data_IF_057937183867
#
_entry.id   IF_057937183867
#
_cell.length_a   1.000
_cell.length_b   1.000
_cell.length_c   1.000
_cell.angle_alpha   90.00
_cell.angle_beta   90.00
_cell.angle_gamma   90.00
#
_symmetry.space_group_name_H-M   'P 1'
#
loop_
_entity.id
_entity.type
_entity.pdbx_description
1 polymer ?
#
# COMPACT_ATOMS: atom_id res chain seq x y z
N UNK A 1 -8.75 -10.88 -39.38
CA UNK A 1 -8.81 -9.13 -39.22
C UNK A 1 -9.90 -8.88 -38.54
N UNK A 2 -11.16 -9.41 -39.12
CA UNK A 2 -12.29 -8.21 -38.28
C UNK A 2 -12.06 -8.36 -36.97
N UNK A 3 -11.92 -9.43 -36.37
CA UNK A 3 -11.83 -9.73 -34.84
C UNK A 3 -10.93 -8.99 -34.22
N UNK A 4 -9.52 -8.84 -34.83
CA UNK A 4 -8.32 -7.62 -34.47
C UNK A 4 -8.90 -6.40 -34.06
N UNK A 5 -9.51 -5.82 -35.10
CA UNK A 5 -10.03 -4.35 -35.07
C UNK A 5 -11.44 -4.15 -33.72
N UNK A 6 -11.86 -5.52 -33.31
CA UNK A 6 -12.75 -5.40 -31.83
C UNK A 6 -11.82 -4.77 -30.59
N UNK A 7 -10.93 -5.77 -31.23
CA UNK A 7 -10.01 -5.20 -29.92
C UNK A 7 -9.31 -4.26 -29.64
N UNK A 8 -9.47 -3.31 -30.72
CA UNK A 8 -8.42 -2.21 -30.51
C UNK A 8 -9.40 -1.04 -29.20
N UNK A 9 -10.97 -1.65 -29.04
CA UNK A 9 -11.65 -0.82 -28.21
C UNK A 9 -12.08 -2.15 -27.13
N UNK A 10 -11.25 -2.93 -26.81
CA UNK A 10 -11.81 -3.28 -25.54
C UNK A 10 -11.83 -2.51 -24.50
N UNK A 11 -13.82 -2.49 -23.69
CA UNK A 11 -13.78 -1.52 -23.25
C UNK A 11 -13.76 -1.54 -21.83
N UNK A 12 -13.02 0.18 -21.37
CA UNK A 12 -11.88 -0.49 -19.69
C UNK A 12 -13.31 -0.85 -18.49
N UNK A 13 -14.05 -0.40 -19.12
CA UNK A 13 -15.69 -0.38 -17.91
C UNK A 13 -16.16 -2.15 -17.52
N UNK A 14 -15.55 -2.44 -18.74
CA UNK A 14 -15.82 -4.13 -18.19
C UNK A 14 -14.61 -4.97 -17.72
N UNK A 15 -13.18 -4.62 -17.60
CA UNK A 15 -12.31 -4.74 -17.21
C UNK A 15 -12.86 -4.46 -15.39
N UNK A 16 -12.89 -3.46 -15.06
CA UNK A 16 -13.94 -2.81 -13.87
C UNK A 16 -14.92 -3.85 -13.19
N UNK A 17 -16.00 -3.88 -14.24
CA UNK A 17 -17.21 -4.70 -14.03
C UNK A 17 -16.54 -6.06 -13.25
N UNK A 18 -15.88 -6.60 -14.25
CA UNK A 18 -15.44 -8.25 -13.82
C UNK A 18 -14.51 -7.99 -12.81
N UNK A 19 -13.69 -7.11 -12.31
CA UNK A 19 -12.82 -7.04 -11.24
C UNK A 19 -13.71 -7.05 -10.25
N UNK A 20 -14.48 -6.04 -10.33
CA UNK A 20 -15.54 -6.25 -9.09
C UNK A 20 -16.32 -7.58 -8.69
N UNK A 21 -16.61 -8.09 -9.71
CA UNK A 21 -17.79 -9.33 -9.62
C UNK A 21 -16.60 -10.63 -9.44
N UNK A 22 -15.60 -10.71 -9.96
CA UNK A 22 -14.46 -11.22 -9.15
C UNK A 22 -14.15 -11.51 -7.45
N UNK A 23 -13.68 -10.28 -6.92
CA UNK A 23 -13.38 -9.67 -5.89
C UNK A 23 -14.67 -9.37 -4.80
N UNK A 24 -15.78 -9.56 -4.89
CA UNK A 24 -17.35 -9.74 -4.58
C UNK A 24 -16.80 -10.21 -3.00
N UNK A 25 -16.40 -11.59 -3.58
CA UNK A 25 -16.51 -12.49 -2.21
C UNK A 25 -16.03 -12.06 -0.93
N UNK A 26 -14.50 -11.14 -1.30
CA UNK A 26 -13.65 -10.52 -0.33
C UNK A 26 -14.24 -9.64 0.57
N UNK A 27 -15.76 -8.97 -0.09
CA UNK A 27 -16.60 -8.15 0.94
C UNK A 27 -17.39 -8.74 2.13
N UNK A 28 -17.37 -10.14 1.86
CA UNK A 28 -18.02 -10.88 2.74
C UNK A 28 -17.50 -11.79 3.99
N UNK A 29 -15.83 -11.19 3.60
CA UNK A 29 -14.70 -12.31 4.75
C UNK A 29 -15.03 -11.95 5.75
N UNK A 30 -15.68 -10.72 6.41
CA UNK A 30 -15.88 -10.41 7.65
C UNK A 30 -14.25 -10.22 8.52
N UNK A 31 -13.99 -9.98 9.44
CA UNK A 31 -12.93 -9.38 10.12
C UNK A 31 -11.68 -11.02 10.35
N UNK A 32 -10.72 -10.68 9.71
CA UNK A 32 -9.47 -11.64 9.57
C UNK A 32 -8.05 -11.30 10.39
N UNK A 33 -7.25 -12.16 11.31
CA UNK A 33 -6.25 -11.66 11.93
C UNK A 33 -6.42 -10.54 12.40
N UNK A 34 -5.55 -9.68 12.31
CA UNK A 34 -5.20 -8.38 12.78
C UNK A 34 -6.13 -7.69 12.80
N UNK A 35 -7.29 -7.86 12.05
CA UNK A 35 -8.56 -6.77 11.97
C UNK A 35 -9.03 -6.89 13.59
N UNK A 36 -8.91 -7.72 14.28
CA UNK A 36 -9.11 -7.82 15.69
C UNK A 36 -8.60 -7.50 16.77
N UNK A 37 -7.06 -7.18 16.48
CA UNK A 37 -6.24 -6.49 17.28
C UNK A 37 -6.56 -5.19 17.21
N UNK A 38 -6.63 -4.54 15.85
CA UNK A 38 -6.87 -3.07 15.15
C UNK A 38 -8.48 -2.12 16.00
N UNK A 39 -9.61 -3.53 15.95
CA UNK A 39 -10.76 -3.36 16.59
C UNK A 39 -10.50 -3.63 18.07
N UNK A 40 -9.66 -3.66 19.06
CA UNK A 40 -9.36 -3.57 20.43
C UNK A 40 -8.39 -2.64 20.54
N UNK A 41 -7.39 -2.39 19.50
CA UNK A 41 -6.41 -1.25 20.23
C UNK A 41 -7.27 0.43 20.01
N UNK A 42 -8.24 0.08 19.06
CA UNK A 42 -8.95 1.37 18.54
C UNK A 42 -10.47 1.45 19.60
N UNK A 43 -10.81 0.44 20.29
CA UNK A 43 -11.66 0.53 21.34
C UNK A 43 -11.44 0.85 22.44
N UNK A 44 -11.49 1.64 23.50
CA UNK A 44 -11.42 1.67 24.93
C UNK A 44 -11.59 1.23 25.84
N UNK A 45 -12.73 0.32 25.27
CA UNK A 45 -13.74 -0.83 26.50
C UNK A 45 -13.24 -2.05 26.70
N UNK A 46 -11.82 -2.42 25.79
CA UNK A 46 -10.70 -3.25 26.15
C UNK A 46 -9.63 -3.22 25.79
N UNK A 47 -9.35 -3.58 27.17
CA UNK A 47 -7.90 -3.07 27.54
C UNK A 47 -6.76 -4.21 26.53
N UNK A 48 -6.12 -3.72 25.79
CA UNK A 48 -4.84 -4.13 25.84
C UNK A 48 -3.68 -2.85 25.33
N UNK A 49 -2.37 -3.17 25.98
CA UNK A 49 -2.21 -2.05 25.83
C UNK A 49 -0.81 -1.98 24.83
N UNK A 50 -1.37 -0.46 24.03
CA UNK A 50 -0.65 -0.19 22.82
C UNK A 50 1.09 -0.39 23.05
N UNK A 51 1.75 -0.33 22.03
CA UNK A 51 3.10 -0.16 22.17
C UNK A 51 3.09 0.93 22.45
N UNK A 52 4.47 1.23 23.21
CA UNK A 52 5.36 2.26 23.69
C UNK A 52 6.38 2.89 22.55
N UNK A 53 5.66 3.13 21.53
CA UNK A 53 6.66 3.41 20.14
C UNK A 53 6.37 4.67 19.40
N UNK A 54 6.42 5.28 18.08
CA UNK A 54 6.17 6.02 17.45
C UNK A 54 4.80 6.18 16.59
N UNK A 55 4.14 4.98 16.65
CA UNK A 55 3.21 4.67 16.07
C UNK A 55 1.65 5.72 16.42
N UNK A 56 0.65 5.64 15.67
CA UNK A 56 0.06 6.94 15.81
C UNK A 56 -1.18 5.89 16.51
N UNK A 57 -1.69 4.83 16.80
CA UNK A 57 -2.40 4.14 17.17
C UNK A 57 -1.98 3.06 17.52
N UNK A 58 -0.87 2.07 17.62
CA UNK A 58 -0.34 0.75 18.08
C UNK A 58 -0.59 -0.08 16.67
N UNK A 59 -1.45 -0.05 15.54
CA UNK A 59 -1.89 -1.39 15.20
C UNK A 59 -1.57 -1.48 14.48
N UNK A 60 -0.18 -1.80 13.71
CA UNK A 60 0.88 -2.50 13.17
C UNK A 60 2.27 -2.55 14.01
N UNK A 61 1.90 -2.63 15.64
CA UNK A 61 3.06 -2.80 16.61
C UNK A 61 2.47 -3.93 17.79
N UNK A 62 2.67 -4.80 16.72
CA UNK A 62 1.82 -6.06 18.12
C UNK A 62 3.03 -6.62 18.91
N UNK A 63 3.98 -6.95 18.88
CA UNK A 63 5.11 -6.63 19.97
C UNK A 63 6.58 -6.36 19.76
N UNK A 64 6.43 -5.65 21.21
CA UNK A 64 7.64 -4.35 20.94
C UNK A 64 9.04 -4.86 21.84
N UNK A 65 9.41 -5.99 21.96
CA UNK A 65 10.37 -6.59 22.63
C UNK A 65 10.71 -6.33 24.36
N UNK A 66 9.54 -5.68 24.71
CA UNK A 66 9.04 -5.39 26.43
C UNK A 66 8.83 -6.79 26.78
N UNK A 67 9.72 -7.10 27.72
CA UNK A 67 9.51 -8.65 28.16
C UNK A 67 7.68 -8.64 29.26
N UNK A 68 8.20 -7.09 29.46
CA UNK A 68 6.27 -7.15 30.67
C UNK A 68 5.12 -6.82 29.40
N UNK A 69 5.16 -6.11 28.37
CA UNK A 69 4.40 -6.09 27.84
C UNK A 69 3.97 -7.62 27.19
N UNK A 70 4.75 -8.29 26.34
CA UNK A 70 5.01 -9.90 26.25
C UNK A 70 3.85 -10.73 26.97
N UNK A 71 4.59 -10.50 28.36
CA UNK A 71 3.79 -11.10 29.25
C UNK A 71 2.28 -10.88 29.78
N UNK A 72 1.98 -9.32 29.19
CA UNK A 72 0.73 -9.27 29.39
C UNK A 72 -0.57 -10.04 27.90
N UNK A 73 0.76 -9.81 26.76
CA UNK A 73 0.06 -10.22 25.51
C UNK A 73 -0.36 -11.75 25.43
N UNK A 74 0.44 -12.14 26.30
CA UNK A 74 0.36 -13.80 26.53
C UNK A 74 -0.64 -14.01 27.41
N UNK A 75 -0.90 -13.60 28.45
CA UNK A 75 -1.56 -14.02 29.65
C UNK A 75 -3.04 -13.54 28.73
N UNK A 76 -3.03 -12.46 27.68
CA UNK A 76 -4.64 -12.13 27.00
C UNK A 76 -4.99 -12.82 25.60
N UNK A 77 -3.51 -13.89 25.80
CA UNK A 77 -4.40 -14.59 24.48
C UNK A 77 -3.96 -14.20 23.11
N UNK A 78 -3.36 -12.83 22.94
CA UNK A 78 -3.02 -11.85 21.75
C UNK A 78 -2.20 -12.68 21.13
N UNK A 79 -0.73 -13.03 21.84
CA UNK A 79 -0.07 -14.11 21.29
C UNK A 79 -0.03 -15.03 21.71
N UNK A 80 1.12 -16.24 20.86
CA UNK A 80 1.25 -17.43 21.78
C UNK A 80 2.38 -17.90 22.81
N UNK A 81 2.13 -18.39 23.28
CA UNK A 81 2.75 -18.79 24.86
C UNK A 81 3.69 -19.20 24.76
N UNK A 82 4.30 -19.26 24.01
CA UNK A 82 5.66 -19.75 23.27
C UNK A 82 7.05 -18.38 22.69
N UNK A 83 6.34 -17.23 22.52
CA UNK A 83 6.65 -16.28 21.70
C UNK A 83 7.99 -16.04 22.43
N UNK A 84 8.96 -15.72 21.77
CA UNK A 84 10.55 -15.56 22.50
C UNK A 84 10.25 -13.75 23.12
N UNK A 85 10.72 -13.82 23.97
CA UNK A 85 10.66 -12.08 25.24
C UNK A 85 11.34 -11.08 24.36
N UNK A 86 12.54 -11.76 23.12
CA UNK A 86 13.45 -10.94 22.34
C UNK A 86 12.72 -10.37 21.12
N UNK A 87 11.08 -11.23 21.02
CA UNK A 87 10.69 -10.75 19.75
C UNK A 87 10.19 -9.31 19.14
N UNK A 88 10.78 -8.94 18.30
CA UNK A 88 10.10 -7.82 17.77
C UNK A 88 8.90 -7.98 16.69
N UNK A 89 7.97 -7.76 16.42
CA UNK A 89 7.37 -7.05 14.98
C UNK A 89 6.55 -6.14 14.85
N UNK A 90 7.08 -5.07 14.46
CA UNK A 90 6.60 -3.43 14.65
C UNK A 90 6.84 -2.99 13.17
N UNK A 91 5.74 -1.72 12.74
CA UNK A 91 6.01 -1.60 11.53
C UNK A 91 5.31 -0.22 11.47
N UNK A 92 5.70 1.10 11.26
CA UNK A 92 5.57 2.35 11.24
C UNK A 92 4.67 2.58 9.71
N UNK A 93 3.83 2.53 9.85
CA UNK A 93 2.52 2.69 8.76
C UNK A 93 1.38 3.56 9.20
N UNK A 94 2.05 4.99 9.64
CA UNK A 94 1.45 6.20 10.35
C UNK A 94 0.04 6.09 9.14
N UNK A 95 0.10 6.33 7.52
CA UNK A 95 -1.36 6.62 6.73
C UNK A 95 -2.12 5.23 7.02
N UNK A 96 -1.38 4.14 6.97
CA UNK A 96 -2.66 3.39 6.75
C UNK A 96 -3.10 2.74 8.20
N UNK A 97 -2.24 3.29 9.40
CA UNK A 97 -3.01 3.40 10.56
C UNK A 97 -4.21 4.65 10.70
N UNK A 98 -4.13 5.66 10.35
CA UNK A 98 -5.24 6.86 10.35
C UNK A 98 -6.47 6.22 9.01
N UNK A 99 -6.12 5.72 8.03
CA UNK A 99 -7.03 4.65 7.18
C UNK A 99 -8.16 3.77 7.83
N UNK A 100 -7.21 2.99 9.13
CA UNK A 100 -8.29 2.24 9.79
C UNK A 100 -9.15 2.79 10.76
N UNK A 101 -8.24 3.88 11.62
CA UNK A 101 -8.81 4.68 12.81
C UNK A 101 -10.13 5.15 12.42
N UNK A 102 -10.04 6.17 11.04
CA UNK A 102 -11.22 6.85 9.99
C UNK A 102 -12.75 5.50 10.17
N UNK A 103 -12.21 4.54 9.20
CA UNK A 103 -12.82 3.29 9.26
C UNK A 103 -13.91 2.87 10.83
N UNK A 104 -12.99 2.83 11.67
CA UNK A 104 -13.53 2.05 12.75
C UNK A 104 -14.45 3.64 13.88
N UNK A 105 -14.24 4.97 13.45
CA UNK A 105 -14.90 5.99 12.91
C UNK A 105 -16.50 6.16 12.67
N UNK A 106 -16.08 5.85 11.42
CA UNK A 106 -17.59 6.31 10.58
C UNK A 106 -18.11 4.57 10.36
N UNK A 107 -17.66 3.41 10.25
CA UNK A 107 -18.18 2.43 10.39
C UNK A 107 -17.40 0.71 11.69
N UNK A 108 -17.79 1.81 12.77
CA UNK A 108 -17.48 0.95 14.03
C UNK A 108 -17.27 -0.76 13.73
N UNK A 109 -18.86 -1.02 13.50
CA UNK A 109 -18.80 -2.65 13.54
C UNK A 109 -19.39 -3.38 11.91
N UNK A 110 -19.06 -2.24 10.75
CA UNK A 110 -19.31 -2.80 9.89
C UNK A 110 -18.18 -3.27 8.70
N UNK A 111 -17.69 -4.53 9.08
CA UNK A 111 -16.55 -5.07 8.17
C UNK A 111 -16.68 -4.56 6.48
N UNK A 112 -18.20 -5.13 6.63
CA UNK A 112 -18.66 -4.29 4.47
C UNK A 112 -17.59 -3.58 4.05
N UNK A 113 -18.04 -2.44 5.05
CA UNK A 113 -17.76 -0.92 4.91
C UNK A 113 -16.23 -0.91 4.38
N UNK A 114 -15.89 -1.07 5.51
CA UNK A 114 -14.17 -1.25 5.52
C UNK A 114 -13.68 -2.60 4.24
N UNK A 115 -14.01 -3.01 3.94
CA UNK A 115 -13.89 -4.03 2.63
C UNK A 115 -13.75 -3.45 1.16
N UNK A 116 -15.03 -2.77 1.48
CA UNK A 116 -15.60 -1.49 0.57
C UNK A 116 -14.57 -0.79 0.45
N UNK A 117 -14.05 -0.23 1.13
CA UNK A 117 -12.81 0.78 1.32
C UNK A 117 -12.00 0.29 0.93
N UNK A 118 -11.56 -0.79 0.88
CA UNK A 118 -10.18 -1.69 0.06
C UNK A 118 -10.43 -1.79 -1.24
N UNK A 119 -11.45 -2.37 -1.67
CA UNK A 119 -12.08 -2.21 -3.00
C UNK A 119 -11.82 -1.22 -4.19
N UNK A 120 -12.47 0.25 -3.09
CA UNK A 120 -12.23 1.55 -3.66
C UNK A 120 -10.44 1.61 -3.66
N UNK A 121 -9.85 1.50 -3.19
CA UNK A 121 -8.41 2.04 -3.10
C UNK A 121 -7.98 1.08 -4.24
N UNK A 122 -8.43 -0.43 -4.41
CA UNK A 122 -8.16 -1.09 -5.37
C UNK A 122 -8.36 -1.04 -6.59
N UNK A 123 -9.43 -0.68 -6.97
CA UNK A 123 -10.30 0.39 -8.39
C UNK A 123 -9.09 1.56 -9.02
N UNK A 124 -8.82 1.72 -7.79
CA UNK A 124 -8.71 3.66 -7.92
C UNK A 124 -6.55 3.21 -8.41
N UNK A 125 -5.99 1.93 -7.79
CA UNK A 125 -4.45 1.53 -8.27
C UNK A 125 -4.87 0.21 -9.66
N UNK A 126 -5.57 0.09 -9.97
CA UNK A 126 -6.00 -0.41 -11.44
C UNK A 126 -6.61 0.65 -12.38
N UNK A 127 -6.85 2.16 -12.58
CA UNK A 127 -6.92 3.50 -12.97
C UNK A 127 -5.66 4.35 -13.02
N UNK A 128 -5.08 4.10 -12.25
CA UNK A 128 -3.71 4.53 -12.05
C UNK A 128 -2.67 3.59 -12.59
N UNK A 129 -3.01 2.48 -12.65
CA UNK A 129 -2.23 1.42 -13.51
C UNK A 129 -2.49 1.82 -14.78
N UNK A 130 -3.81 1.67 -15.33
CA UNK A 130 -3.98 2.18 -16.46
C UNK A 130 -3.39 3.57 -17.25
N UNK A 131 -3.52 4.47 -16.56
CA UNK A 131 -2.76 5.45 -17.15
C UNK A 131 -1.18 5.40 -17.22
N UNK A 132 -1.20 4.43 -16.54
CA UNK A 132 0.62 4.11 -16.28
C UNK A 132 1.02 3.63 -17.75
N UNK A 133 0.49 2.51 -17.55
CA UNK A 133 0.90 1.72 -19.15
C UNK A 133 0.53 2.44 -20.56
N UNK A 134 -0.87 3.23 -20.22
CA UNK A 134 -0.93 3.87 -21.19
C UNK A 134 -0.29 4.88 -21.90
N UNK A 135 0.69 5.93 -20.81
CA UNK A 135 1.92 6.77 -20.83
C UNK A 135 2.88 5.63 -21.41
N UNK A 136 3.22 4.49 -21.02
CA UNK A 136 4.12 3.86 -22.16
C UNK A 136 3.64 3.21 -23.44
N UNK A 137 3.50 3.39 -24.17
CA UNK A 137 2.89 4.13 -25.66
C UNK A 137 2.49 2.27 -25.84
N UNK A 138 2.32 1.90 -24.81
CA UNK A 138 1.60 0.42 -25.22
C UNK A 138 0.25 0.20 -26.51
N UNK A 139 -0.20 -0.99 -26.37
CA UNK A 139 -1.02 -0.87 -27.76
C UNK A 139 -2.75 -1.20 -26.43
N UNK A 140 -3.82 -0.59 -26.68
CA UNK A 140 -4.69 -0.47 -26.17
C UNK A 140 -5.07 -2.10 -25.89
N UNK A 141 -4.95 -2.75 -26.05
CA UNK A 141 -4.93 -4.34 -26.05
C UNK A 141 -3.93 -4.75 -25.28
N UNK A 142 -2.76 -4.09 -25.29
CA UNK A 142 -1.54 -5.04 -24.09
C UNK A 142 -1.86 -4.33 -22.86
N UNK A 143 -2.19 -2.40 -22.79
CA UNK A 143 -2.75 -2.22 -21.29
C UNK A 143 -4.19 -2.99 -20.92
N UNK A 144 -5.22 -3.36 -21.64
CA UNK A 144 -6.27 -4.23 -20.83
C UNK A 144 -5.57 -5.93 -20.57
N UNK A 145 -4.90 -6.11 -21.59
CA UNK A 145 -4.30 -7.88 -21.03
C UNK A 145 -3.49 -7.52 -19.93
N UNK A 146 -2.38 -6.19 -19.45
CA UNK A 146 -1.69 -6.36 -18.52
C UNK A 146 -2.70 -5.98 -17.54
N UNK A 147 -3.66 -5.15 -17.72
CA UNK A 147 -4.54 -4.79 -16.02
C UNK A 147 -5.31 -5.95 -15.84
N UNK A 148 -5.87 -6.91 -16.80
CA UNK A 148 -6.44 -8.39 -16.07
C UNK A 148 -5.48 -8.94 -15.81
N UNK A 149 -4.08 -9.50 -15.77
CA UNK A 149 -3.33 -9.99 -15.38
C UNK A 149 -2.96 -9.43 -13.93
N UNK A 150 -2.89 -8.61 -13.90
CA UNK A 150 -2.97 -7.84 -12.27
C UNK A 150 -4.22 -7.90 -11.33
N UNK A 151 -4.70 -7.12 -12.39
CA UNK A 151 -6.02 -6.79 -11.39
C UNK A 151 -6.81 -8.52 -10.92
N UNK A 152 -6.91 -9.84 -12.06
CA UNK A 152 -7.35 -10.78 -11.96
C UNK A 152 -6.58 -11.88 -10.88
N UNK A 153 -5.62 -11.35 -10.82
CA UNK A 153 -4.50 -12.47 -10.09
C UNK A 153 -4.94 -12.87 -8.87
N UNK A 154 -4.93 -13.85 -8.68
CA UNK A 154 -5.67 -14.18 -7.23
C UNK A 154 -5.07 -14.06 -5.69
N UNK A 155 -3.76 -13.96 -5.94
CA UNK A 155 -2.70 -13.44 -4.86
C UNK A 155 -3.66 -12.06 -4.24
N UNK A 156 -4.09 -11.31 -5.15
CA UNK A 156 -4.72 -10.19 -4.31
C UNK A 156 -5.66 -10.54 -3.60
N UNK A 157 -6.60 -11.38 -3.15
CA UNK A 157 -7.76 -12.25 -2.91
C UNK A 157 -7.33 -11.71 -1.21
N UNK A 158 -6.03 -11.88 -0.74
CA UNK A 158 -6.07 -12.14 0.30
C UNK A 158 -5.78 -10.88 0.83
N UNK A 159 -5.36 -9.84 -0.41
CA UNK A 159 -5.45 -8.47 0.06
C UNK A 159 -6.59 -7.45 0.15
N UNK A 160 -7.31 -7.92 -0.17
CA UNK A 160 -8.51 -7.70 -0.13
C UNK A 160 -9.85 -8.00 0.96
N UNK A 161 -9.81 -9.67 1.10
CA UNK A 161 -10.02 -9.92 2.48
C UNK A 161 -9.74 -10.22 3.61
N UNK A 162 -8.94 -9.60 3.66
CA UNK A 162 -8.02 -8.86 4.85
C UNK A 162 -7.84 -7.51 5.26
N UNK A 163 -8.62 -7.02 6.16
CA UNK A 163 -8.85 -5.33 6.00
C UNK A 163 -7.42 -4.41 6.50
N UNK A 164 -6.89 -5.11 7.53
CA UNK A 164 -5.41 -4.60 7.82
C UNK A 164 -4.48 -4.63 6.47
N UNK A 165 -4.56 -5.77 5.55
CA UNK A 165 -3.31 -5.50 4.65
C UNK A 165 -3.98 -4.55 3.79
N UNK A 166 -4.81 -4.19 3.97
CA UNK A 166 -4.91 -2.61 2.77
C UNK A 166 -3.87 -1.45 2.61
N UNK A 167 -2.80 -1.67 3.59
CA UNK A 167 -1.56 -1.41 3.71
C UNK A 167 -1.03 -1.19 2.83
N UNK A 168 -1.25 -2.52 2.08
CA UNK A 168 -0.34 -3.11 0.64
C UNK A 168 -0.88 -2.58 -0.26
N UNK A 169 -2.21 -2.41 -0.59
CA UNK A 169 -3.02 -1.22 -1.47
C UNK A 169 -2.69 -0.38 -1.81
N UNK A 170 -2.96 0.33 -0.37
CA UNK A 170 -2.86 1.89 -1.05
C UNK A 170 -0.98 2.44 -0.40
N UNK A 171 0.04 1.67 -0.31
CA UNK A 171 1.70 2.03 -0.61
C UNK A 171 1.80 1.64 -2.15
N UNK A 172 0.70 0.85 -2.56
CA UNK A 172 0.96 0.15 -4.22
C UNK A 172 0.49 1.53 -5.07
N UNK A 173 -0.83 1.99 -4.64
CA UNK A 173 -1.18 3.15 -5.45
C UNK A 173 -0.84 4.46 -5.19
N UNK A 174 -0.41 4.40 -4.20
CA UNK A 174 0.58 6.10 -3.94
C UNK A 174 2.22 5.68 -4.77
N UNK A 175 2.40 4.50 -4.65
CA UNK A 175 3.59 4.14 -5.33
C UNK A 175 3.63 4.24 -6.61
N UNK A 176 2.50 3.73 -7.70
CA UNK A 176 1.97 4.51 -8.97
C UNK A 176 1.02 5.62 -9.15
N UNK A 177 0.81 6.82 -8.28
CA UNK A 177 0.45 7.83 -8.36
C UNK A 177 2.13 8.83 -8.21
N UNK A 178 3.28 8.33 -7.11
CA UNK A 178 4.38 8.56 -7.77
C UNK A 178 5.09 8.79 -8.72
N UNK A 179 4.89 7.56 -9.52
CA UNK A 179 5.72 7.26 -10.61
C UNK A 179 4.93 7.87 -11.90
N UNK A 180 3.79 8.08 -11.74
CA UNK A 180 2.82 9.36 -12.85
C UNK A 180 3.43 10.75 -12.76
N UNK A 181 3.36 11.35 -11.93
CA UNK A 181 3.77 12.54 -11.45
C UNK A 181 5.41 12.93 -11.47
N UNK A 182 6.02 11.97 -11.29
CA UNK A 182 7.54 11.66 -11.68
C UNK A 182 7.66 12.00 -13.33
N UNK A 183 6.68 10.57 -14.42
CA UNK A 183 7.06 11.05 -15.23
C UNK A 183 6.82 12.53 -16.15
N UNK A 184 5.65 13.18 -15.83
CA UNK A 184 5.25 14.58 -15.88
C UNK A 184 6.09 15.32 -15.36
N UNK A 185 6.77 14.82 -14.42
CA UNK A 185 8.29 15.60 -14.07
C UNK A 185 9.19 16.03 -15.05
N UNK A 186 9.36 14.41 -15.61
CA UNK A 186 10.32 14.21 -16.44
C UNK A 186 9.96 15.09 -17.85
N UNK A 187 9.03 14.97 -18.39
CA UNK A 187 8.52 15.29 -19.38
C UNK A 187 8.56 17.16 -19.53
N UNK A 188 7.93 17.98 -18.10
CA UNK A 188 7.53 19.22 -18.61
C UNK A 188 9.29 19.80 -17.72
N UNK A 189 9.65 18.96 -16.95
CA UNK A 189 10.41 19.83 -15.79
C UNK A 189 10.00 20.96 -14.69
N UNK A 190 8.71 20.84 -14.47
CA UNK A 190 7.68 21.57 -13.59
C UNK A 190 8.33 21.12 -12.28
N UNK A 191 8.43 22.42 -11.00
CA UNK A 191 8.63 22.23 -9.69
C UNK A 191 7.48 21.36 -9.56
N UNK A 192 6.09 22.17 -10.04
CA UNK A 192 5.06 21.38 -9.38
C UNK A 192 4.71 19.67 -9.50
N UNK A 193 5.43 19.18 -10.39
CA UNK A 193 4.85 17.80 -10.89
C UNK A 193 6.15 16.49 -9.92
N UNK A 194 7.50 17.60 -9.68
CA UNK A 194 8.36 17.03 -9.04
C UNK A 194 7.39 17.04 -7.52
N UNK A 195 7.44 18.15 -6.47
CA UNK A 195 6.54 18.35 -5.02
C UNK A 195 5.84 17.27 -4.77
N UNK A 196 4.55 17.51 -6.67
CA UNK A 196 3.51 15.89 -6.06
C UNK A 196 3.59 14.69 -5.78
N UNK A 197 5.04 14.33 -6.96
CA UNK A 197 5.05 13.45 -7.08
C UNK A 197 6.05 12.67 -5.67
N UNK A 198 6.78 13.49 -4.85
CA UNK A 198 7.68 13.66 -3.96
C UNK A 198 6.70 13.05 -2.52
N UNK A 199 5.27 13.76 -2.49
CA UNK A 199 4.65 13.62 -1.18
C UNK A 199 4.05 11.98 -1.92
N UNK A 200 4.04 11.94 -2.75
CA UNK A 200 2.90 10.31 -3.17
C UNK A 200 3.98 9.68 -2.87
N UNK A 201 5.40 9.67 -3.04
CA UNK A 201 6.21 8.45 -2.41
C UNK A 201 6.20 8.46 -0.82
N UNK A 202 6.06 9.92 -0.63
CA UNK A 202 5.77 9.58 1.15
C UNK A 202 4.75 9.00 1.73
N UNK A 203 3.28 9.09 0.96
CA UNK A 203 2.39 8.45 1.21
C UNK A 203 2.75 6.85 0.98
N UNK A 204 3.18 6.72 -0.30
CA UNK A 204 3.52 5.77 0.00
C UNK A 204 4.35 4.44 1.29
N UNK A 205 5.75 5.30 1.48
CA UNK A 205 6.38 4.97 2.34
C UNK A 205 5.67 5.13 4.06
N UNK A 206 4.33 5.89 4.08
CA UNK A 206 3.42 5.90 5.12
C UNK A 206 2.19 4.80 5.17
N UNK A 207 2.21 4.11 4.25
CA UNK A 207 1.17 2.90 4.46
C UNK A 207 1.93 2.10 4.67
N UNK A 208 3.15 1.84 3.85
CA UNK A 208 3.53 0.25 4.50
C UNK A 208 5.19 0.35 3.76
N UNK A 209 6.18 -0.59 4.40
CA UNK A 209 7.50 -1.02 3.90
C UNK A 209 7.97 -0.86 2.63
N UNK A 210 6.52 -1.74 2.05
CA UNK A 210 6.21 -2.30 0.50
C UNK A 210 6.69 -1.12 -0.63
N UNK A 211 6.11 0.31 0.41
CA UNK A 211 6.71 1.43 -0.81
C UNK A 211 7.78 1.65 -1.14
N UNK A 212 9.00 1.29 -0.71
CA UNK A 212 10.46 1.13 -0.57
C UNK A 212 10.27 0.64 -2.21
N UNK A 213 9.86 -0.20 -2.73
CA UNK A 213 9.69 -0.83 -3.87
C UNK A 213 9.10 0.50 -4.91
N UNK A 214 8.93 1.18 -4.56
CA UNK A 214 8.38 2.14 -5.91
C UNK A 214 10.37 3.13 -6.37
N UNK A 215 11.10 3.02 -5.39
CA UNK A 215 12.83 3.54 -5.66
C UNK A 215 12.88 2.52 -6.96
N UNK A 216 12.75 1.02 -6.65
CA UNK A 216 13.14 0.43 -7.64
C UNK A 216 12.38 0.74 -8.98
N UNK A 217 11.28 0.92 -9.08
CA UNK A 217 10.90 1.44 -10.62
C UNK A 217 11.23 2.99 -10.85
N UNK A 218 11.65 3.75 -9.96
CA UNK A 218 12.14 4.46 -10.32
C UNK A 218 13.89 4.81 -11.00
N UNK A 219 14.28 3.97 -10.30
CA UNK A 219 15.39 3.57 -10.84
C UNK A 219 15.60 2.72 -12.34
N UNK A 220 14.24 2.01 -12.29
CA UNK A 220 14.77 1.09 -13.86
C UNK A 220 13.89 1.74 -14.71
N UNK A 221 13.39 2.66 -14.49
CA UNK A 221 12.81 4.14 -15.81
C UNK A 221 14.17 4.76 -15.73
N UNK A 222 14.96 5.63 -14.87
CA UNK A 222 15.88 6.07 -15.08
C UNK A 222 17.18 5.86 -15.75
N UNK A 223 17.17 3.90 -15.29
CA UNK A 223 18.26 3.74 -16.33
C UNK A 223 17.73 3.60 -17.89
N UNK A 224 16.62 2.55 -18.23
CA UNK A 224 16.27 2.20 -19.12
C UNK A 224 15.58 3.12 -20.31
N UNK A 225 15.07 4.17 -19.68
CA UNK A 225 13.77 4.47 -20.47
C UNK A 225 13.74 6.51 -20.61
N UNK A 226 14.99 6.73 -19.33
CA UNK A 226 15.02 8.51 -19.45
C UNK A 226 15.35 8.69 -20.74
N UNK A 227 14.80 10.19 -20.95
CA UNK A 227 15.59 10.36 -22.63
C UNK A 227 16.45 11.65 -22.01
N UNK A 228 16.92 11.95 -21.15
CA UNK A 228 18.20 12.57 -20.82
C UNK A 228 18.89 11.93 -20.54
N UNK A 229 18.96 10.51 -20.28
CA UNK A 229 20.18 9.24 -20.49
C UNK A 229 20.36 9.03 -19.11
N UNK A 230 21.01 7.66 -18.54
CA UNK A 230 20.78 7.33 -17.44
C UNK A 230 21.67 7.97 -16.45
N UNK A 231 22.70 8.84 -16.84
CA UNK A 231 23.65 9.31 -15.56
C UNK A 231 22.81 10.61 -14.97
N UNK A 232 22.01 11.54 -16.09
CA UNK A 232 21.35 12.30 -15.76
C UNK A 232 20.22 12.03 -14.92
N UNK A 233 19.31 10.79 -15.20
CA UNK A 233 18.43 9.95 -14.77
C UNK A 233 18.80 10.04 -13.48
N UNK A 234 19.74 9.00 -12.88
CA UNK A 234 19.70 8.59 -12.05
C UNK A 234 20.14 9.70 -10.63
N UNK A 235 21.19 10.98 -11.24
CA UNK A 235 21.32 12.16 -10.29
C UNK A 235 19.83 12.93 -10.18
N UNK A 236 19.22 12.93 -11.40
CA UNK A 236 17.61 13.57 -11.07
C UNK A 236 16.74 12.78 -9.67
N UNK A 237 17.26 11.58 -9.42
CA UNK A 237 16.48 10.71 -8.38
C UNK A 237 16.98 11.20 -6.71
N UNK A 238 18.35 12.02 -6.50
CA UNK A 238 18.65 12.55 -5.57
C UNK A 238 17.51 13.24 -4.51
N UNK A 239 16.15 13.71 -4.71
CA UNK A 239 15.42 13.92 -3.98
C UNK A 239 14.19 12.54 -3.41
N UNK A 240 14.33 11.93 -4.20
CA UNK A 240 13.47 10.83 -3.57
C UNK A 240 14.42 9.72 -3.13
N UNK A 241 15.89 9.82 -2.93
CA UNK A 241 17.19 8.69 -2.52
C UNK A 241 17.20 9.60 -1.02
N UNK A 242 16.63 11.04 -0.82
CA UNK A 242 16.71 11.77 0.03
C UNK A 242 15.53 11.69 1.12
N UNK A 243 13.82 11.50 0.55
CA UNK A 243 12.87 11.16 1.93
C UNK A 243 13.10 9.26 1.64
N UNK A 244 13.29 8.55 0.99
CA UNK A 244 13.33 7.45 1.21
C UNK A 244 14.86 6.73 2.76
N UNK A 245 15.81 7.56 2.53
CA UNK A 245 16.83 7.47 3.66
C UNK A 245 16.48 8.30 4.61
N UNK A 246 15.89 9.21 4.64
CA UNK A 246 14.95 10.32 5.96
C UNK A 246 13.85 9.35 6.81
N UNK A 247 13.44 8.73 6.00
CA UNK A 247 12.37 7.63 6.09
C UNK A 247 12.64 6.13 6.64
N UNK A 248 13.92 5.77 6.08
CA UNK A 248 14.62 4.92 6.93
C UNK A 248 15.11 5.24 8.22
N UNK A 249 15.58 6.05 8.36
CA UNK A 249 16.37 6.81 9.15
C UNK A 249 15.49 6.77 10.94
N UNK A 250 14.18 7.10 10.31
CA UNK A 250 13.09 7.58 11.41
C UNK A 250 12.72 6.28 11.31
N UNK A 251 12.11 5.02 10.86
CA UNK A 251 12.33 4.18 11.16
C UNK A 251 13.04 3.17 12.08
N UNK A 252 14.31 3.35 11.84
CA UNK A 252 15.49 2.61 12.76
C UNK A 252 15.71 3.21 13.98
N UNK A 253 15.41 4.47 14.37
CA UNK A 253 15.41 5.28 15.04
C UNK A 253 14.05 5.12 16.39
N UNK A 254 12.75 4.60 15.55
CA UNK A 254 11.53 4.19 16.05
C UNK A 254 11.39 2.99 16.34
N UNK A 255 12.70 1.72 16.32
CA UNK A 255 12.82 0.67 16.60
C UNK A 255 12.06 -0.37 16.07
N UNK A 256 11.36 0.26 14.58
CA UNK A 256 10.94 -0.31 14.00
C UNK A 256 10.84 -0.93 13.05
N UNK A 257 10.55 -2.49 12.71
CA UNK A 257 11.38 -3.83 12.26
C UNK A 257 10.61 -5.13 12.85
N UNK A 258 11.46 -6.15 11.84
CA UNK A 258 11.01 -7.25 12.96
C UNK A 258 12.86 -8.32 13.39
N UNK A 259 12.40 -8.70 14.13
CA UNK A 259 13.97 -9.56 14.50
C UNK A 259 13.24 -10.53 15.62
#
# INVERSE_FOLDING_TARGET
>A
MVYLNRLQYFPYWALVVITIVLTLPALFSGWLGDDYIHYALLHPDIDIPPANDWSLFGLFSWVDASPERTQVLIDRGVIPWWTYEGFRYQFWRPLAELSHWLDHQLWRNSALMMHVHSLVLYLGLGAALQRLYSRMQMSPLAVAGALAVYLWDSTHGLSLSWVANRNAIMASLFGVLCLLWYLDWRDTGGLRALLVSLFWLLCSLFSGELGISTCAYLGAYALMADKAGPRKALMALWPYVVISVAWWLFYKLGNFGAD
#
